data_IF_723899714283
#
_entry.id   IF_723899714283
#
_cell.length_a   1.000
_cell.length_b   1.000
_cell.length_c   1.000
_cell.angle_alpha   90.00
_cell.angle_beta   90.00
_cell.angle_gamma   90.00
#
_symmetry.space_group_name_H-M   'P 1'
#
loop_
_entity.id
_entity.type
_entity.pdbx_description
1 polymer ?
#
# COMPACT_ATOMS: atom_id res chain seq x y z
N UNK A 1 -7.44 8.90 -14.23
CA UNK A 1 -6.83 9.27 -12.60
C UNK A 1 -5.70 10.07 -13.05
N UNK A 2 -6.43 11.43 -13.27
CA UNK A 2 -4.61 12.09 -13.23
C UNK A 2 -5.48 13.43 -11.81
N UNK A 3 -5.55 13.06 -10.95
CA UNK A 3 -5.34 13.92 -9.59
C UNK A 3 -4.80 13.97 -8.36
N UNK A 4 -3.51 13.30 -8.68
CA UNK A 4 -2.10 13.21 -7.64
C UNK A 4 -0.81 13.53 -8.84
N UNK A 5 -0.55 14.80 -8.07
CA UNK A 5 0.64 15.51 -8.14
C UNK A 5 1.42 14.82 -7.37
N UNK A 6 2.20 14.30 -6.64
CA UNK A 6 3.10 13.84 -5.70
C UNK A 6 3.00 12.87 -4.58
N UNK A 7 3.41 11.89 -4.51
CA UNK A 7 3.29 11.12 -3.11
C UNK A 7 4.46 10.48 -2.93
N UNK A 8 4.53 10.84 -1.42
CA UNK A 8 5.56 10.97 -0.75
C UNK A 8 5.76 9.94 0.62
N UNK A 9 6.41 9.27 1.16
CA UNK A 9 6.23 8.54 2.25
C UNK A 9 7.00 9.52 3.72
N UNK A 10 6.13 9.58 4.65
CA UNK A 10 6.40 10.24 5.84
C UNK A 10 6.74 9.47 6.52
N UNK A 11 7.99 9.04 6.97
CA UNK A 11 8.67 8.00 7.78
C UNK A 11 8.53 8.43 9.82
N UNK A 12 7.92 10.05 9.64
CA UNK A 12 8.34 10.39 11.12
C UNK A 12 6.60 10.12 11.70
N UNK A 13 5.70 10.05 10.52
CA UNK A 13 4.49 9.84 10.39
C UNK A 13 3.44 8.51 10.19
N UNK A 14 4.89 7.60 9.91
CA UNK A 14 4.17 6.46 8.90
C UNK A 14 3.07 6.62 8.21
N UNK A 15 3.20 7.53 7.33
CA UNK A 15 2.09 7.76 6.59
C UNK A 15 2.58 8.34 5.14
N UNK A 16 1.78 7.82 3.68
CA UNK A 16 1.82 8.29 2.83
C UNK A 16 1.05 9.53 2.13
N UNK A 17 1.82 10.43 2.26
CA UNK A 17 1.62 12.02 1.90
C UNK A 17 1.11 12.27 0.26
N UNK A 18 -0.06 12.15 0.35
CA UNK A 18 -0.67 12.85 -1.20
C UNK A 18 -0.81 13.97 -1.87
N UNK A 19 -0.35 14.44 -2.19
CA UNK A 19 -0.62 15.90 -3.43
C UNK A 19 -1.51 15.85 -4.23
N UNK A 20 -2.70 16.51 -4.41
CA UNK A 20 -3.58 16.53 -5.22
C UNK A 20 -3.08 17.59 -5.90
N UNK A 21 -3.88 17.89 -7.49
CA UNK A 21 -3.84 18.65 -8.52
C UNK A 21 -4.13 19.69 -7.85
N UNK A 22 -5.18 20.18 -7.19
CA UNK A 22 -5.79 21.60 -6.75
C UNK A 22 -5.22 22.05 -5.27
N UNK A 23 -3.98 20.97 -4.57
CA UNK A 23 -3.12 21.88 -3.97
C UNK A 23 -3.59 21.26 -2.68
N UNK A 24 -4.84 20.23 -2.46
CA UNK A 24 -5.12 19.91 -1.08
C UNK A 24 -4.07 18.25 -0.54
N UNK A 25 -4.08 18.20 0.19
CA UNK A 25 -3.21 17.08 0.87
C UNK A 25 -4.01 16.26 1.55
N UNK A 26 -3.91 14.72 1.24
CA UNK A 26 -4.46 13.74 1.92
C UNK A 26 -2.92 12.68 2.44
N UNK A 27 -3.15 12.49 4.24
CA UNK A 27 -1.94 11.53 4.60
C UNK A 27 -3.06 10.02 4.76
N UNK A 28 -2.50 9.14 4.05
CA UNK A 28 -2.75 7.64 4.36
C UNK A 28 -1.73 7.20 5.58
N UNK A 29 -2.35 6.63 6.64
CA UNK A 29 -2.56 5.84 7.39
C UNK A 29 -1.28 4.58 7.03
N UNK A 30 0.03 3.86 6.96
CA UNK A 30 0.04 3.33 5.97
C UNK A 30 -0.01 1.65 7.15
N UNK A 31 -0.29 1.74 8.57
CA UNK A 31 -0.20 0.65 9.48
C UNK A 31 -1.60 0.95 9.29
N UNK A 32 -2.68 1.33 9.04
CA UNK A 32 -3.93 1.41 8.91
C UNK A 32 -4.29 0.31 7.76
N UNK A 33 -3.71 0.79 6.57
CA UNK A 33 -3.86 -0.15 5.59
C UNK A 33 -3.42 -1.58 5.62
N UNK A 34 -2.41 -1.80 5.93
CA UNK A 34 -1.95 -3.15 6.62
C UNK A 34 -2.92 -4.33 7.13
N UNK A 35 -2.94 -3.21 8.16
CA UNK A 35 -4.09 -3.91 9.04
C UNK A 35 -5.22 -4.78 8.49
N UNK A 36 -5.66 -3.58 7.34
CA UNK A 36 -6.82 -4.12 6.53
C UNK A 36 -6.90 -5.14 5.01
N UNK A 37 -5.77 -4.88 4.81
CA UNK A 37 -5.30 -5.82 3.58
C UNK A 37 -4.20 -7.04 4.06
N UNK A 38 -3.17 -6.83 4.75
CA UNK A 38 -2.08 -7.72 4.91
C UNK A 38 -2.48 -8.81 6.29
N UNK A 39 -2.60 -9.88 5.81
CA UNK A 39 -2.80 -11.14 6.56
C UNK A 39 -1.28 -11.78 7.21
N UNK A 40 -0.68 -12.01 6.31
CA UNK A 40 0.86 -12.26 6.96
C UNK A 40 1.96 -11.32 6.62
N UNK A 41 3.37 -11.49 7.03
CA UNK A 41 4.27 -11.02 7.30
C UNK A 41 5.16 -10.81 5.29
N UNK A 42 4.69 -11.45 4.91
CA UNK A 42 5.33 -10.88 3.87
C UNK A 42 4.58 -9.98 2.93
N UNK A 43 2.91 -10.31 2.99
CA UNK A 43 2.45 -9.17 2.36
C UNK A 43 2.28 -7.49 3.05
N UNK A 44 2.57 -7.70 4.13
CA UNK A 44 3.39 -6.24 4.94
C UNK A 44 4.47 -5.98 4.37
N UNK A 45 5.39 -6.80 4.61
CA UNK A 45 6.82 -6.68 3.53
C UNK A 45 6.39 -5.74 2.08
N UNK A 46 5.63 -6.78 0.88
CA UNK A 46 5.65 -6.13 -0.17
C UNK A 46 4.59 -4.88 -0.36
N UNK A 47 3.71 -4.40 0.70
CA UNK A 47 3.23 -3.23 0.92
C UNK A 47 4.64 -1.70 1.31
N UNK A 48 5.25 -2.52 2.51
CA UNK A 48 6.42 -1.78 2.62
C UNK A 48 7.22 -1.44 1.63
N UNK A 49 7.64 -2.32 0.57
CA UNK A 49 8.09 -2.10 -0.50
C UNK A 49 7.93 -1.30 -1.54
N UNK A 50 6.92 -1.16 -1.70
CA UNK A 50 5.83 0.03 -2.57
C UNK A 50 5.65 1.04 -1.81
N UNK A 51 5.19 1.11 -0.59
CA UNK A 51 5.21 2.61 0.25
C UNK A 51 7.09 3.25 0.24
N UNK A 52 7.77 2.18 0.48
CA UNK A 52 9.39 3.25 -0.04
C UNK A 52 9.72 3.43 -0.88
N UNK A 53 9.40 2.76 -2.34
CA UNK A 53 10.44 2.59 -3.64
C UNK A 53 8.91 3.37 -4.24
N UNK A 54 7.55 3.15 -4.75
CA UNK A 54 6.35 3.20 -5.35
C UNK A 54 5.36 4.23 -4.27
N UNK A 55 5.67 5.11 -3.62
CA UNK A 55 4.66 5.20 -3.34
C UNK A 55 3.29 5.99 -4.17
N UNK A 56 3.44 5.97 -5.09
CA UNK A 56 2.79 6.50 -6.28
C UNK A 56 1.48 5.30 -6.77
N UNK A 57 2.42 4.10 -6.62
CA UNK A 57 1.84 2.87 -7.16
C UNK A 57 0.65 2.28 -6.14
N UNK A 58 1.54 2.61 -4.68
CA UNK A 58 0.84 2.13 -3.69
C UNK A 58 -0.21 2.96 -3.27
N UNK A 59 -0.72 4.21 -3.28
CA UNK A 59 -1.54 4.80 -3.50
C UNK A 59 -3.11 4.47 -4.64
N UNK A 60 -2.18 4.46 -6.15
CA UNK A 60 -3.25 4.01 -6.90
C UNK A 60 -3.85 2.43 -6.58
N UNK A 61 -2.96 1.86 -6.37
CA UNK A 61 -3.43 0.17 -6.10
C UNK A 61 -4.81 0.30 -4.58
N UNK A 62 -4.20 1.25 -3.64
CA UNK A 62 -5.68 1.62 -3.01
C UNK A 62 -6.73 1.63 -3.22
N UNK A 63 -6.62 3.47 -4.13
CA UNK A 63 -7.88 3.87 -4.76
C UNK A 63 -8.61 2.50 -5.95
N UNK A 64 -7.56 1.42 -6.32
CA UNK A 64 -8.38 0.87 -7.45
C UNK A 64 -9.08 -0.05 -6.80
N UNK A 65 -9.20 -0.60 -5.16
CA UNK A 65 -9.40 -1.48 -4.78
C UNK A 65 -9.28 -2.91 -4.99
N UNK A 66 -7.85 -2.97 -5.21
CA UNK A 66 -7.30 -4.14 -5.73
C UNK A 66 -6.16 -4.97 -4.92
N UNK A 67 -6.10 -4.22 -3.33
CA UNK A 67 -4.77 -4.51 -2.75
C UNK A 67 -4.91 -6.16 -2.29
N UNK A 68 -5.96 -6.85 -1.73
CA UNK A 68 -6.03 -8.19 -1.81
C UNK A 68 -5.61 -8.82 -3.15
N UNK A 69 -6.26 -8.22 -4.41
CA UNK A 69 -5.98 -9.24 -5.19
C UNK A 69 -4.26 -9.26 -5.71
N UNK A 70 -3.71 -7.82 -5.88
CA UNK A 70 -2.11 -7.73 -5.98
C UNK A 70 -0.95 -8.40 -5.15
N UNK A 71 -1.50 -8.45 -3.66
CA UNK A 71 -0.98 -9.09 -2.72
C UNK A 71 -1.01 -10.62 -2.45
N UNK A 72 -1.91 -11.42 -2.96
CA UNK A 72 -2.34 -12.59 -3.61
C UNK A 72 -0.88 -12.94 -4.42
N UNK A 73 -1.17 -12.14 -5.32
CA UNK A 73 -0.37 -12.73 -6.81
C UNK A 73 0.62 -12.21 -6.37
N UNK A 74 1.45 -11.29 -5.80
CA UNK A 74 2.89 -11.13 -5.53
C UNK A 74 3.62 -11.13 -4.17
N UNK A 75 2.76 -12.40 -3.35
CA UNK A 75 3.22 -12.94 -2.54
C UNK A 75 3.61 -14.45 -2.47
N UNK A 76 4.37 -15.28 -2.23
CA UNK A 76 4.70 -16.57 -2.04
C UNK A 76 4.66 -17.24 -0.79
N UNK A 77 2.97 -16.68 -0.49
CA UNK A 77 3.16 -17.19 0.44
C UNK A 77 1.79 -18.68 0.57
N UNK A 78 1.98 -19.66 0.98
CA UNK A 78 1.01 -20.74 1.05
C UNK A 78 1.17 -20.74 2.57
N UNK A 79 -0.12 -20.99 3.26
CA UNK A 79 -0.48 -21.22 5.07
C UNK A 79 -0.18 -22.53 4.71
N UNK A 80 0.38 -23.14 5.76
CA UNK A 80 0.61 -24.46 6.33
C UNK A 80 -0.36 -25.38 6.86
N UNK A 81 -1.79 -24.73 6.50
CA UNK A 81 -2.62 -25.60 6.60
C UNK A 81 -3.00 -25.81 5.44
N UNK A 82 -2.83 -25.27 3.95
CA UNK A 82 -2.72 -25.33 2.93
C UNK A 82 -1.87 -26.73 2.07
N UNK A 83 -0.94 -26.60 2.65
CA UNK A 83 0.47 -27.79 1.96
C UNK A 83 0.04 -29.05 2.10
N UNK A 84 -0.32 -30.26 1.50
CA UNK A 84 -0.89 -31.20 0.84
C UNK A 84 0.41 -31.78 1.52
#
# INVERSE_FOLDING_TARGET
MNYIKSCEFNIDTACVEVKLNDGSTVSIDCIAVENEYANNMYEVSELDFLIYNEPKSYVRLLLSGKMEEYLRNNTDYTPLSELR
#
